data_IF_300755032847
#
_entry.id   IF_300755032847
#
_cell.length_a   1.000
_cell.length_b   1.000
_cell.length_c   1.000
_cell.angle_alpha   90.00
_cell.angle_beta   90.00
_cell.angle_gamma   90.00
#
_symmetry.space_group_name_H-M   'P 1'
#
loop_
_entity.id
_entity.type
_entity.pdbx_description
1 polymer ?
#
# COMPACT_ATOMS: atom_id res chain seq x y z
N UNK A 1 7.46 -11.03 -3.05
CA UNK A 1 6.39 -11.12 -3.81
C UNK A 1 6.03 -12.33 -4.44
N UNK A 2 7.46 -13.19 -5.34
CA UNK A 2 7.34 -14.19 -5.42
C UNK A 2 7.51 -15.62 -4.08
N UNK A 3 8.15 -14.66 -3.38
CA UNK A 3 7.69 -15.71 -2.15
C UNK A 3 6.61 -15.43 -1.14
N UNK A 4 5.46 -14.73 -1.20
CA UNK A 4 4.35 -14.08 -0.92
C UNK A 4 3.29 -15.14 -1.58
N UNK A 5 3.52 -15.07 -2.90
CA UNK A 5 2.61 -16.18 -3.85
C UNK A 5 2.93 -17.63 -3.56
N UNK A 6 4.44 -17.88 -3.31
CA UNK A 6 4.25 -19.66 -2.65
C UNK A 6 3.64 -19.68 -1.70
N UNK A 7 3.71 -19.08 -0.75
CA UNK A 7 3.05 -19.28 0.95
C UNK A 7 1.82 -18.92 0.90
N UNK A 8 1.03 -18.35 0.09
CA UNK A 8 -0.10 -17.66 -0.21
C UNK A 8 -1.07 -19.66 -1.02
N UNK A 9 0.16 -20.12 -1.66
CA UNK A 9 -0.17 -21.48 -2.80
C UNK A 9 -0.85 -22.31 -1.56
N UNK A 10 0.71 -22.51 -1.10
CA UNK A 10 0.75 -23.75 -0.04
C UNK A 10 -0.23 -24.01 1.06
N UNK A 11 -1.14 -22.11 1.66
CA UNK A 11 -1.67 -21.55 2.42
C UNK A 11 -3.42 -22.62 2.24
N UNK A 12 -3.49 -21.80 1.20
CA UNK A 12 -4.90 -21.83 0.45
C UNK A 12 -5.35 -22.34 -0.67
N UNK A 13 -4.04 -23.32 -1.55
CA UNK A 13 -4.34 -23.97 -2.23
C UNK A 13 -4.95 -24.14 -3.41
N UNK A 14 -6.24 -23.14 -3.34
CA UNK A 14 -7.43 -23.05 -4.31
C UNK A 14 -6.98 -22.03 -5.66
N UNK A 15 -6.23 -20.85 -5.15
CA UNK A 15 -6.05 -19.75 -5.86
C UNK A 15 -5.03 -18.67 -5.88
N UNK A 16 -4.12 -18.00 -6.88
CA UNK A 16 -2.72 -17.76 -6.92
C UNK A 16 -3.17 -16.87 -6.11
N UNK A 17 -2.25 -16.09 -5.26
CA UNK A 17 -2.71 -14.39 -4.26
C UNK A 17 -2.47 -13.27 -5.55
N UNK A 18 -2.35 -13.02 -6.69
CA UNK A 18 -2.74 -12.50 -7.52
C UNK A 18 -3.78 -12.59 -8.12
N UNK A 19 -4.77 -13.66 -8.82
CA UNK A 19 -5.41 -13.64 -9.11
C UNK A 19 -6.86 -13.12 -7.41
N UNK A 20 -6.59 -13.46 -6.82
CA UNK A 20 -7.36 -13.03 -5.57
C UNK A 20 -7.34 -11.61 -5.59
N UNK A 21 -6.05 -10.82 -5.61
CA UNK A 21 -5.62 -9.16 -5.34
C UNK A 21 -6.75 -8.92 -6.85
N UNK A 22 -6.31 -9.50 -7.65
CA UNK A 22 -6.73 -8.94 -8.89
C UNK A 22 -8.91 -8.65 -8.96
N UNK A 23 -9.19 -10.00 -8.08
CA UNK A 23 -10.81 -9.63 -8.13
C UNK A 23 -11.05 -9.52 -7.23
N UNK A 24 -10.42 -8.97 -5.91
CA UNK A 24 -10.84 -8.19 -5.17
C UNK A 24 -10.73 -6.31 -5.66
N UNK A 25 -9.83 -6.52 -6.26
CA UNK A 25 -9.96 -5.04 -7.01
C UNK A 25 -11.05 -4.39 -8.13
N UNK A 26 -10.93 -5.48 -8.65
CA UNK A 26 -12.37 -5.11 -9.96
C UNK A 26 -13.41 -5.06 -9.14
N UNK A 27 -13.31 -5.99 -8.23
CA UNK A 27 -14.87 -6.03 -7.51
C UNK A 27 -15.05 -4.55 -6.93
N UNK A 28 -14.21 -3.13 -6.34
CA UNK A 28 -14.46 -2.24 -5.62
C UNK A 28 -14.04 -1.53 -6.23
N UNK A 29 -13.29 -1.35 -7.39
CA UNK A 29 -12.92 -0.17 -8.28
C UNK A 29 -13.14 -0.43 -10.04
N UNK A 30 -13.38 -1.58 -10.54
CA UNK A 30 -13.86 -2.32 -12.32
C UNK A 30 -12.34 -2.08 -13.03
N UNK A 31 -11.40 -2.75 -12.36
CA UNK A 31 -9.93 -2.98 -13.03
C UNK A 31 -10.21 -2.42 -14.57
N UNK A 32 -11.17 -2.98 -15.43
CA UNK A 32 -11.08 -2.90 -17.01
C UNK A 32 -11.19 -0.80 -17.15
N UNK A 33 -12.22 -0.26 -16.18
CA UNK A 33 -12.29 1.41 -16.07
C UNK A 33 -10.89 1.97 -15.46
N UNK A 34 -10.21 1.91 -15.00
CA UNK A 34 -9.26 1.96 -13.82
C UNK A 34 -7.80 2.62 -15.16
N UNK A 35 -7.50 3.73 -14.28
CA UNK A 35 -6.11 4.40 -15.27
C UNK A 35 -5.16 3.54 -13.60
N UNK A 36 -4.04 3.40 -14.08
CA UNK A 36 -2.69 2.79 -13.45
C UNK A 36 -1.76 3.56 -13.09
N UNK A 37 -1.58 4.05 -11.72
CA UNK A 37 -0.14 5.08 -11.43
C UNK A 37 0.54 3.83 -10.54
N UNK A 38 2.06 4.48 -10.93
CA UNK A 38 3.00 4.15 -10.02
C UNK A 38 3.26 5.53 -9.07
N UNK A 39 3.41 5.50 -7.58
CA UNK A 39 4.03 6.84 -7.01
C UNK A 39 5.78 5.99 -6.39
N UNK A 40 6.21 7.39 -7.44
CA UNK A 40 7.87 6.98 -6.68
C UNK A 40 8.31 8.13 -5.99
N UNK A 41 8.09 7.98 -4.80
CA UNK A 41 8.96 9.51 -4.21
C UNK A 41 10.46 9.81 -4.55
N UNK A 42 10.92 10.74 -4.84
CA UNK A 42 12.19 10.98 -4.54
C UNK A 42 12.87 11.62 -3.43
N UNK A 43 12.07 12.28 -2.42
CA UNK A 43 12.49 12.75 -1.49
C UNK A 43 12.45 12.18 -0.11
N UNK A 44 13.56 11.73 0.79
CA UNK A 44 13.27 11.32 1.65
C UNK A 44 12.30 11.67 3.10
N UNK A 45 11.91 12.99 2.88
CA UNK A 45 11.07 13.42 3.97
C UNK A 45 9.49 12.95 3.49
N UNK A 46 9.34 12.25 2.61
CA UNK A 46 7.71 11.40 2.38
C UNK A 46 7.03 10.42 2.87
N UNK A 47 5.98 10.25 3.33
CA UNK A 47 5.39 9.79 4.27
C UNK A 47 4.88 8.36 3.72
N UNK A 48 4.84 8.34 2.74
CA UNK A 48 4.64 6.83 1.91
C UNK A 48 6.45 6.06 1.82
N UNK A 49 6.87 6.67 1.85
CA UNK A 49 8.71 6.01 1.64
C UNK A 49 8.78 5.44 2.99
N UNK A 50 8.56 4.14 2.54
CA UNK A 50 9.24 3.29 4.05
C UNK A 50 10.78 2.95 3.95
N UNK A 51 11.20 3.94 5.09
CA UNK A 51 12.12 3.94 5.49
C UNK A 51 13.25 2.33 5.50
N UNK A 52 14.05 2.09 5.25
CA UNK A 52 14.71 0.70 5.42
C UNK A 52 14.23 -0.34 4.45
N UNK A 53 13.11 -0.19 3.63
CA UNK A 53 12.57 -0.94 2.96
C UNK A 53 13.74 -1.46 1.78
N UNK A 54 13.98 -2.80 1.75
CA UNK A 54 15.03 -3.33 0.31
C UNK A 54 14.20 -2.83 -0.89
N UNK A 55 13.16 -2.81 -0.78
CA UNK A 55 12.39 -2.14 -1.86
C UNK A 55 10.54 -2.00 -1.88
N UNK A 56 10.16 -1.17 -2.13
CA UNK A 56 8.77 -0.79 -2.05
C UNK A 56 8.19 0.11 -3.36
N UNK A 57 6.73 -0.49 -3.31
CA UNK A 57 6.16 -0.38 -4.20
C UNK A 57 4.70 0.36 -3.70
N UNK A 58 3.77 1.75 -4.79
CA UNK A 58 3.17 1.92 -4.16
C UNK A 58 2.37 1.98 -5.54
N UNK A 59 1.48 1.42 -5.79
CA UNK A 59 0.09 1.86 -7.01
C UNK A 59 -1.45 1.96 -6.48
N UNK A 60 -1.62 2.95 -7.16
CA UNK A 60 -3.11 3.41 -7.83
C UNK A 60 -3.78 3.11 -8.21
N UNK A 61 -4.95 2.26 -8.24
CA UNK A 61 -5.77 2.25 -9.22
C UNK A 61 -7.19 3.44 -9.34
N UNK A 62 -6.73 4.48 -10.04
CA UNK A 62 -8.12 5.20 -10.46
C UNK A 62 -9.13 4.98 -11.14
N UNK A 63 -10.40 4.64 -10.75
CA UNK A 63 -11.10 4.61 -11.81
C UNK A 63 -12.58 6.18 -11.75
N UNK A 64 -12.26 6.77 -12.72
CA UNK A 64 -13.03 7.68 -13.44
C UNK A 64 -14.29 8.16 -12.79
N UNK A 65 -14.99 6.80 -13.33
CA UNK A 65 -16.38 6.94 -13.06
C UNK A 65 -17.25 6.54 -12.27
N UNK A 66 -16.53 6.20 -11.16
CA UNK A 66 -16.97 5.74 -10.02
C UNK A 66 -16.62 6.80 -9.12
N UNK A 67 -15.52 7.65 -9.64
CA UNK A 67 -14.56 8.61 -8.70
C UNK A 67 -13.96 7.91 -7.38
N UNK A 68 -12.86 6.88 -7.29
CA UNK A 68 -12.80 6.43 -6.32
C UNK A 68 -11.42 5.33 -6.75
N UNK A 69 -10.38 5.95 -5.82
CA UNK A 69 -8.85 5.44 -5.86
C UNK A 69 -8.88 3.96 -4.72
N UNK A 70 -8.01 3.37 -5.45
CA UNK A 70 -7.60 1.94 -4.45
C UNK A 70 -5.91 2.11 -4.53
N UNK A 71 -5.37 2.36 -3.32
CA UNK A 71 -3.99 2.24 -3.15
C UNK A 71 -3.54 0.73 -2.82
N UNK A 72 -2.44 0.19 -2.94
CA UNK A 72 -2.29 -1.02 -2.94
C UNK A 72 -0.74 -0.72 -2.75
N UNK A 73 -0.41 -0.81 -1.37
CA UNK A 73 1.45 -0.56 -1.42
C UNK A 73 1.94 -2.09 -0.70
N UNK A 74 3.09 -2.08 -1.03
CA UNK A 74 4.07 -3.28 -0.22
C UNK A 74 5.13 -3.30 -0.74
N UNK A 75 5.78 -3.53 0.16
CA UNK A 75 7.28 -3.63 0.44
C UNK A 75 8.09 -4.65 1.00
N UNK A 76 9.37 -4.42 1.27
CA UNK A 76 10.27 -5.62 1.36
C UNK A 76 11.02 -5.02 2.97
N UNK A 77 10.80 -5.33 3.91
CA UNK A 77 11.68 -5.07 4.96
C UNK A 77 12.83 -6.20 5.36
N UNK A 78 13.99 -5.71 5.70
CA UNK A 78 15.30 -6.59 5.89
C UNK A 78 14.64 -7.16 7.65
N UNK A 79 14.17 -8.46 8.45
CA UNK A 79 14.28 -8.57 9.22
C UNK A 79 15.10 -8.06 10.51
N UNK A 80 16.23 -7.59 9.53
CA UNK A 80 17.21 -7.37 11.01
C UNK A 80 17.10 -5.87 11.28
N UNK A 81 15.79 -5.12 10.15
CA UNK A 81 15.32 -3.61 11.05
C UNK A 81 14.26 -3.68 11.86
N UNK A 82 13.36 -4.79 11.42
CA UNK A 82 12.35 -5.01 12.50
C UNK A 82 12.66 -5.12 13.86
N UNK A 83 13.60 -5.79 13.73
CA UNK A 83 13.58 -6.00 15.73
C UNK A 83 14.60 -4.85 15.78
N UNK A 84 14.59 -3.66 15.34
CA UNK A 84 15.28 -2.02 15.78
C UNK A 84 14.37 -1.08 15.68
N UNK A 85 13.09 -1.16 15.37
CA UNK A 85 12.39 -0.32 15.00
C UNK A 85 10.47 -0.61 15.09
N UNK A 86 10.15 -0.48 16.10
CA UNK A 86 8.65 -0.56 16.14
C UNK A 86 7.78 -0.15 14.95
N UNK A 87 7.36 -1.38 14.12
CA UNK A 87 6.52 -1.00 12.85
C UNK A 87 5.41 -0.08 13.25
N UNK A 88 5.20 -0.05 14.59
CA UNK A 88 3.43 0.53 14.90
C UNK A 88 3.87 2.09 15.06
N UNK A 89 5.17 2.70 15.12
CA UNK A 89 5.18 4.03 15.44
C UNK A 89 5.11 5.12 13.98
N UNK A 90 4.45 4.74 12.83
CA UNK A 90 5.07 5.39 11.56
C UNK A 90 3.33 5.73 10.47
N UNK A 91 2.53 5.40 11.12
CA UNK A 91 1.33 5.76 10.76
C UNK A 91 0.12 6.48 10.75
N UNK A 92 1.11 7.58 11.82
CA UNK A 92 0.34 8.40 12.55
C UNK A 92 1.15 9.68 13.24
N UNK A 93 2.01 10.04 12.60
CA UNK A 93 2.04 11.67 13.38
C UNK A 93 0.80 12.55 12.82
N UNK A 94 0.36 12.49 13.51
CA UNK A 94 -1.30 13.16 14.16
C UNK A 94 -0.64 14.55 13.70
N UNK A 95 -1.36 14.77 12.38
CA UNK A 95 -1.24 16.60 12.70
C UNK A 95 -2.49 16.87 13.13
N UNK A 96 -2.80 16.63 14.28
CA UNK A 96 -3.96 17.33 15.03
C UNK A 96 -3.79 18.63 15.47
N UNK A 97 -2.93 19.69 15.43
CA UNK A 97 -2.78 20.93 15.54
C UNK A 97 -3.02 21.92 14.34
N UNK A 98 -3.68 21.34 13.10
CA UNK A 98 -3.67 22.36 12.32
C UNK A 98 -5.05 22.73 11.90
N UNK A 99 -6.03 22.34 12.63
CA UNK A 99 -7.82 22.93 12.88
C UNK A 99 -8.24 23.27 14.42
N UNK A 100 -7.31 23.81 14.81
CA UNK A 100 -7.51 24.09 16.57
C UNK A 100 -8.13 25.70 16.13
N UNK A 101 -7.64 26.81 15.39
CA UNK A 101 -8.32 27.69 15.07
C UNK A 101 -8.94 28.03 14.35
N UNK A 102 -10.13 27.80 14.00
CA UNK A 102 -11.11 27.28 12.80
C UNK A 102 -12.13 27.74 13.97
N UNK A 103 -12.45 28.74 14.59
CA UNK A 103 -13.79 29.71 15.36
C UNK A 103 -15.16 29.92 14.75
N UNK A 104 -16.14 29.36 15.00
CA UNK A 104 -17.30 29.04 13.89
C UNK A 104 -18.21 30.19 14.40
#
# INVERSE_FOLDING_TARGET
MIEASKEWVETYGDSSLLETVYKALDEVVKLSDCEIYSYNPDSDADPFLEKGAIWSFIFFFYNRKQKRVVSFHFCCLSNLVVDGFPMDSLCYEEDGEIFDDMDM
#
